data_IF_561930844111
#
_entry.id   IF_561930844111
#
_cell.length_a   1.000
_cell.length_b   1.000
_cell.length_c   1.000
_cell.angle_alpha   90.00
_cell.angle_beta   90.00
_cell.angle_gamma   90.00
#
_symmetry.space_group_name_H-M   'P 1'
#
loop_
_entity.id
_entity.type
_entity.pdbx_description
1 polymer ?
#
# COMPACT_ATOMS: atom_id res chain seq x y z
N UNK A 1 -6.00 -8.12 0.04
CA UNK A 1 -4.92 -9.49 1.06
C UNK A 1 -4.38 -9.87 -0.12
N UNK A 2 -3.71 -10.21 -0.40
CA UNK A 2 -2.23 -10.46 -1.24
C UNK A 2 -2.26 -12.61 -1.30
N UNK A 3 -2.67 -12.59 0.10
CA UNK A 3 -2.68 -14.42 0.47
C UNK A 3 -4.03 -14.38 0.95
N UNK A 4 -5.12 -13.79 0.27
CA UNK A 4 -6.59 -14.09 0.74
C UNK A 4 -6.42 -15.74 0.37
N UNK A 5 -7.53 -16.25 1.65
CA UNK A 5 -7.47 -18.33 1.55
C UNK A 5 -8.62 -18.76 0.71
N UNK A 6 -9.70 -17.38 -0.25
CA UNK A 6 -10.75 -17.99 -1.04
C UNK A 6 -9.58 -17.84 -2.42
N UNK A 7 -9.53 -19.12 -2.92
CA UNK A 7 -8.53 -19.06 -4.46
C UNK A 7 -8.75 -18.40 -5.59
N UNK A 8 -10.21 -17.92 -5.60
CA UNK A 8 -10.59 -16.85 -6.98
C UNK A 8 -10.23 -15.57 -6.93
N UNK A 9 -10.55 -15.34 -5.49
CA UNK A 9 -10.11 -13.68 -5.08
C UNK A 9 -8.72 -13.79 -4.74
N UNK A 10 -7.93 -14.34 -4.41
CA UNK A 10 -6.53 -14.45 -4.74
C UNK A 10 -5.85 -14.28 -5.68
N UNK A 11 -6.07 -15.32 -6.72
CA UNK A 11 -5.84 -15.27 -8.21
C UNK A 11 -6.05 -13.51 -8.71
N UNK A 12 -7.50 -13.30 -8.57
CA UNK A 12 -7.41 -11.68 -8.77
C UNK A 12 -7.11 -11.03 -8.67
N UNK A 13 -6.82 -10.62 -7.33
CA UNK A 13 -6.36 -10.06 -6.59
C UNK A 13 -4.71 -9.84 -6.48
N UNK A 14 -4.36 -11.17 -7.00
CA UNK A 14 -2.57 -11.13 -7.29
C UNK A 14 -2.70 -10.65 -8.53
N UNK A 15 -4.09 -11.08 -9.88
CA UNK A 15 -3.26 -10.31 -11.12
C UNK A 15 -2.86 -8.84 -11.14
N UNK A 16 -2.12 -8.30 -11.49
CA UNK A 16 -1.80 -6.57 -12.31
C UNK A 16 -2.69 -6.09 -13.07
N UNK A 17 -3.53 -6.64 -13.96
CA UNK A 17 -4.07 -6.08 -14.81
C UNK A 17 -5.40 -5.60 -14.26
N UNK A 18 -6.23 -6.67 -12.93
CA UNK A 18 -7.37 -6.51 -12.07
C UNK A 18 -7.03 -5.08 -11.04
N UNK A 19 -5.52 -4.87 -10.54
CA UNK A 19 -5.39 -4.13 -9.84
C UNK A 19 -5.03 -2.38 -10.56
N UNK A 20 -4.41 -2.72 -11.79
CA UNK A 20 -4.75 -1.55 -12.77
C UNK A 20 -5.69 -0.76 -13.35
N UNK A 21 -6.38 -2.18 -13.63
CA UNK A 21 -8.18 -1.48 -13.87
C UNK A 21 -8.39 -1.04 -13.04
N UNK A 22 -8.48 -1.39 -11.50
CA UNK A 22 -9.12 -0.30 -10.10
C UNK A 22 -8.53 0.43 -10.26
N UNK A 23 -7.26 0.90 -10.29
CA UNK A 23 -6.13 2.09 -10.32
C UNK A 23 -7.10 3.11 -11.55
N UNK A 24 -7.14 2.83 -12.95
CA UNK A 24 -7.19 3.55 -13.83
C UNK A 24 -8.49 3.90 -13.90
N UNK A 25 -9.68 3.25 -13.14
CA UNK A 25 -10.90 3.71 -13.21
C UNK A 25 -11.39 5.00 -11.82
N UNK A 26 -9.93 5.09 -11.27
CA UNK A 26 -9.90 5.80 -10.11
C UNK A 26 -9.68 7.56 -10.52
N UNK A 27 -11.25 8.76 -10.52
CA UNK A 27 -10.98 9.87 -11.04
C UNK A 27 -10.53 10.81 -9.46
N UNK A 28 -8.97 10.35 -9.64
CA UNK A 28 -8.08 11.49 -8.86
C UNK A 28 -7.99 12.81 -9.13
N UNK A 29 -8.53 13.58 -10.25
CA UNK A 29 -9.04 14.28 -10.13
C UNK A 29 -10.21 15.02 -9.18
N UNK A 30 -11.18 14.60 -9.09
CA UNK A 30 -12.48 14.50 -9.01
C UNK A 30 -11.92 14.23 -7.04
N UNK A 31 -11.24 13.11 -6.56
CA UNK A 31 -11.04 13.30 -4.97
C UNK A 31 -10.24 13.90 -5.02
N UNK A 32 -8.96 14.81 -5.63
CA UNK A 32 -8.19 15.71 -5.23
C UNK A 32 -9.24 17.04 -4.87
N UNK A 33 -10.02 17.47 -6.22
CA UNK A 33 -10.52 18.70 -6.02
C UNK A 33 -11.30 18.33 -4.65
N UNK A 34 -12.32 17.78 -4.38
CA UNK A 34 -13.44 17.50 -3.24
C UNK A 34 -12.97 17.24 -2.19
N UNK A 35 -12.17 16.26 -1.66
CA UNK A 35 -11.70 15.63 -0.62
C UNK A 35 -10.40 16.35 -0.16
N UNK A 36 -9.34 16.99 -0.98
CA UNK A 36 -8.31 17.97 -0.83
C UNK A 36 -8.27 19.05 -1.34
N UNK A 37 -9.56 19.70 -1.83
CA UNK A 37 -9.76 20.90 -1.90
C UNK A 37 -8.69 21.59 -2.77
N UNK A 38 -8.46 20.97 -3.90
CA UNK A 38 -7.10 21.20 -5.08
C UNK A 38 -5.74 20.96 -4.22
N UNK A 39 -5.75 20.47 -3.22
CA UNK A 39 -4.17 20.50 -2.79
C UNK A 39 -3.52 18.89 -2.66
N UNK A 40 -2.25 18.61 -2.59
CA UNK A 40 -1.36 17.30 -2.89
C UNK A 40 -1.05 17.39 -4.47
N UNK A 41 -1.11 15.71 -4.41
CA UNK A 41 -0.20 15.28 -5.40
C UNK A 41 -1.05 13.82 -5.98
N UNK A 42 -1.74 13.77 -7.09
CA UNK A 42 -2.15 12.48 -7.68
C UNK A 42 -1.12 11.26 -7.76
N UNK A 43 -1.46 10.18 -6.95
CA UNK A 43 -0.60 9.26 -7.25
C UNK A 43 -1.30 7.82 -6.79
N UNK A 44 -0.87 6.60 -7.38
CA UNK A 44 -1.01 5.29 -6.93
C UNK A 44 0.07 4.56 -5.97
N UNK A 45 -0.21 5.39 -4.59
CA UNK A 45 0.29 5.20 -3.38
C UNK A 45 1.97 4.55 -3.17
N UNK A 46 3.18 5.42 -4.06
CA UNK A 46 4.16 5.06 -3.64
C UNK A 46 4.83 5.23 -1.98
N UNK A 47 6.05 4.26 -1.43
CA UNK A 47 6.34 5.11 -0.56
C UNK A 47 7.01 6.90 -0.54
N UNK A 48 7.40 7.25 0.15
CA UNK A 48 7.29 8.71 0.69
C UNK A 48 8.40 9.58 -0.24
N UNK A 49 8.17 10.62 -1.18
CA UNK A 49 8.85 11.27 -1.77
C UNK A 49 10.56 12.04 -1.44
N UNK A 50 10.47 11.68 0.30
CA UNK A 50 10.98 12.33 0.83
C UNK A 50 11.95 11.06 1.36
N UNK A 51 12.17 10.13 0.86
CA UNK A 51 12.65 8.86 1.13
C UNK A 51 14.12 9.04 0.76
N UNK A 52 15.18 8.39 1.31
CA UNK A 52 16.74 8.88 0.54
C UNK A 52 16.86 8.08 -0.39
N UNK A 53 16.51 6.71 -0.86
CA UNK A 53 16.23 6.34 -1.95
C UNK A 53 15.96 7.13 -3.03
N UNK A 54 15.02 8.02 -2.60
CA UNK A 54 14.85 9.28 -4.37
C UNK A 54 15.36 10.38 -4.16
N UNK A 55 16.48 10.53 -3.31
CA UNK A 55 16.98 11.60 -3.19
C UNK A 55 18.65 12.16 -3.17
N UNK A 56 19.25 11.14 -3.68
CA UNK A 56 20.47 11.25 -4.05
C UNK A 56 21.04 11.71 -5.27
N UNK A 57 20.54 11.45 -6.43
CA UNK A 57 20.31 11.59 -7.72
C UNK A 57 19.24 12.08 -9.09
N UNK A 58 19.67 12.12 -10.02
CA UNK A 58 18.44 12.28 -11.11
C UNK A 58 17.59 10.80 -11.61
N UNK A 59 18.36 9.37 -11.65
CA UNK A 59 17.78 8.60 -11.55
C UNK A 59 16.80 8.59 -10.48
N UNK A 60 17.31 8.49 -9.37
CA UNK A 60 16.80 7.70 -8.05
C UNK A 60 15.28 8.81 -7.87
N UNK A 61 15.40 10.14 -8.63
CA UNK A 61 14.14 10.76 -9.03
C UNK A 61 13.25 10.83 -9.61
N UNK A 62 14.22 10.06 -11.23
CA UNK A 62 12.88 9.30 -12.38
C UNK A 62 12.44 8.42 -11.51
N UNK A 63 12.88 7.30 -10.75
CA UNK A 63 12.24 6.33 -10.29
C UNK A 63 11.10 6.63 -9.55
N UNK A 64 10.89 7.77 -8.85
CA UNK A 64 10.00 8.33 -7.78
C UNK A 64 8.69 8.67 -8.69
N UNK A 65 9.29 9.43 -9.63
CA UNK A 65 8.23 10.00 -10.58
C UNK A 65 7.67 8.73 -11.40
N UNK A 66 8.38 7.62 -11.56
CA UNK A 66 7.27 6.61 -12.36
C UNK A 66 6.95 5.73 -11.34
N UNK A 67 7.45 5.56 -10.57
CA UNK A 67 6.24 5.06 -9.47
C UNK A 67 4.84 5.89 -9.09
N UNK A 68 4.98 7.16 -9.00
CA UNK A 68 4.52 7.82 -8.61
C UNK A 68 3.09 7.97 -9.79
N UNK A 69 3.50 8.04 -11.12
CA UNK A 69 2.49 8.24 -11.95
C UNK A 69 2.31 6.73 -12.95
N UNK A 70 2.50 5.59 -12.33
CA UNK A 70 2.27 4.45 -13.00
C UNK A 70 0.50 4.46 -12.87
N UNK A 71 -0.02 3.67 -13.26
CA UNK A 71 -1.42 3.90 -13.79
C UNK A 71 -2.06 4.86 -13.19
N UNK A 72 -1.68 6.21 -13.04
CA UNK A 72 -2.55 7.02 -12.32
C UNK A 72 -3.86 7.97 -13.03
N UNK A 73 -3.61 7.99 -14.38
CA UNK A 73 -4.45 8.53 -15.40
C UNK A 73 -5.67 7.91 -15.19
N UNK A 74 -6.72 8.58 -14.92
CA UNK A 74 -8.50 8.26 -14.94
C UNK A 74 -8.63 7.93 -16.83
N UNK A 75 -8.62 6.55 -16.81
CA UNK A 75 -9.09 6.36 -18.04
C UNK A 75 -9.94 5.19 -18.11
N UNK A 76 -11.35 4.96 -18.12
CA UNK A 76 -12.94 3.74 -17.52
C UNK A 76 -12.73 3.24 -18.45
N UNK A 77 -12.16 3.48 -19.88
CA UNK A 77 -12.23 2.53 -21.18
C UNK A 77 -11.19 1.62 -21.27
N UNK A 78 -9.81 2.24 -20.49
CA UNK A 78 -8.83 1.29 -20.82
C UNK A 78 -8.90 0.13 -19.32
N UNK A 79 -9.51 0.73 -18.01
CA UNK A 79 -10.19 0.11 -16.82
C UNK A 79 -10.62 -1.78 -17.50
N UNK A 80 -11.66 -1.41 -18.41
CA UNK A 80 -12.55 -1.84 -18.74
C UNK A 80 -11.99 -3.05 -19.66
N UNK A 81 -11.02 -2.26 -20.82
CA UNK A 81 -10.21 -3.27 -21.56
C UNK A 81 -8.92 -4.24 -21.05
N UNK A 82 -8.52 -4.09 -19.72
CA UNK A 82 -8.14 -4.58 -18.84
C UNK A 82 -8.50 -5.61 -18.10
N UNK A 83 -9.96 -6.01 -17.67
CA UNK A 83 -10.83 -6.46 -17.12
C UNK A 83 -11.25 -7.87 -18.16
N UNK A 84 -11.49 -7.09 -19.49
CA UNK A 84 -12.01 -8.06 -20.22
C UNK A 84 -10.87 -8.73 -20.71
N UNK A 85 -9.93 -8.40 -21.33
CA UNK A 85 -8.13 -9.16 -21.56
C UNK A 85 -8.07 -9.95 -20.15
N UNK A 86 -8.33 -10.23 -19.12
CA UNK A 86 -8.42 -11.40 -17.91
C UNK A 86 -9.72 -12.19 -17.84
N UNK A 87 -10.64 -11.94 -19.01
CA UNK A 87 -11.98 -12.73 -18.53
C UNK A 87 -12.25 -12.32 -17.68
N UNK A 88 -12.78 -11.07 -16.75
CA UNK A 88 -13.59 -10.56 -16.14
C UNK A 88 -14.36 -9.83 -16.70
N UNK A 89 -15.69 -10.22 -17.17
CA UNK A 89 -16.67 -9.63 -17.84
C UNK A 89 -18.16 -9.71 -17.92
N UNK A 90 -18.86 -8.77 -18.16
CA UNK A 90 -20.41 -8.69 -18.09
C UNK A 90 -20.68 -10.05 -19.37
N UNK A 91 -21.34 -11.22 -19.03
CA UNK A 91 -21.50 -12.11 -19.87
C UNK A 91 -23.16 -12.73 -19.30
N UNK A 92 -23.59 -11.60 -18.13
CA UNK A 92 -25.15 -12.20 -18.29
C UNK A 92 -26.13 -11.06 -18.85
N UNK A 93 -25.19 -9.64 -18.68
CA UNK A 93 -26.24 -8.28 -19.33
C UNK A 93 -26.68 -8.15 -17.99
N UNK A 94 -26.31 -8.13 -17.10
CA UNK A 94 -26.85 -7.49 -15.56
C UNK A 94 -26.21 -6.01 -15.02
N UNK A 95 -25.00 -5.85 -16.07
CA UNK A 95 -24.45 -4.64 -15.53
C UNK A 95 -22.99 -4.80 -14.72
N UNK A 96 -22.69 -5.79 -13.79
CA UNK A 96 -22.07 -6.63 -13.28
C UNK A 96 -21.09 -7.44 -13.89
N UNK A 97 -19.54 -7.34 -14.14
CA UNK A 97 -18.88 -8.21 -14.37
C UNK A 97 -18.53 -9.31 -13.57
N UNK A 98 -18.76 -10.48 -14.19
CA UNK A 98 -18.43 -11.85 -13.63
C UNK A 98 -16.88 -12.13 -13.02
N UNK A 99 -16.58 -13.36 -12.82
CA UNK A 99 -15.25 -13.98 -12.88
C UNK A 99 -15.38 -14.91 -13.95
N UNK A 100 -13.52 -15.28 -14.81
CA UNK A 100 -13.68 -15.84 -15.92
C UNK A 100 -14.74 -17.27 -16.06
N UNK A 101 -14.70 -17.74 -14.97
CA UNK A 101 -15.62 -19.10 -15.05
C UNK A 101 -17.08 -18.94 -15.14
N UNK A 102 -17.64 -17.81 -14.72
CA UNK A 102 -18.75 -17.13 -15.13
C UNK A 102 -19.29 -17.30 -13.77
N UNK A 103 -18.77 -17.42 -12.53
CA UNK A 103 -18.96 -17.35 -11.21
C UNK A 103 -19.67 -15.64 -11.01
N UNK A 104 -20.59 -14.76 -10.11
CA UNK A 104 -20.97 -13.72 -9.14
C UNK A 104 -18.95 -13.04 -8.97
N UNK A 105 -18.46 -11.97 -9.69
CA UNK A 105 -17.83 -11.15 -9.14
C UNK A 105 -18.48 -10.21 -7.78
N UNK A 106 -18.09 -10.45 -6.89
CA UNK A 106 -17.74 -9.09 -5.38
C UNK A 106 -16.80 -8.85 -5.10
N UNK A 107 -16.72 -7.84 -5.27
CA UNK A 107 -15.23 -6.84 -4.61
C UNK A 107 -15.71 -6.22 -3.19
N UNK A 108 -15.16 -7.04 -1.99
CA UNK A 108 -14.78 -6.78 -0.60
C UNK A 108 -14.17 -5.73 -0.09
N UNK A 109 -14.60 -4.67 0.00
CA UNK A 109 -13.64 -3.26 0.77
C UNK A 109 -14.18 -3.41 2.31
N UNK A 110 -12.91 -4.04 3.29
CA UNK A 110 -13.15 -3.91 4.38
C UNK A 110 -12.53 -2.59 4.86
N UNK A 111 -13.74 -2.46 5.77
CA UNK A 111 -13.11 -0.64 6.22
C UNK A 111 -13.83 -0.73 7.73
N UNK A 112 -12.63 -0.25 8.63
CA UNK A 112 -12.89 0.18 10.18
C UNK A 112 -14.36 0.97 10.51
N UNK A 113 -15.17 0.93 11.08
CA UNK A 113 -16.31 1.18 11.57
C UNK A 113 -16.04 3.09 12.04
N UNK A 114 -15.20 3.10 12.55
CA UNK A 114 -14.55 4.60 13.10
C UNK A 114 -14.01 5.56 11.91
N UNK A 115 -13.73 4.90 10.44
CA UNK A 115 -13.12 5.21 9.49
C UNK A 115 -13.15 6.34 9.42
N UNK A 116 -12.06 7.62 9.59
CA UNK A 116 -12.35 9.24 9.49
C UNK A 116 -13.37 9.58 7.84
N UNK A 117 -13.98 10.58 8.09
CA UNK A 117 -14.76 11.22 7.05
C UNK A 117 -14.00 11.44 5.87
N UNK A 118 -12.21 12.04 5.81
CA UNK A 118 -11.28 11.46 4.76
C UNK A 118 -11.68 10.19 3.66
N UNK A 119 -11.33 9.57 4.74
CA UNK A 119 -11.39 8.28 3.76
C UNK A 119 -12.94 7.39 3.39
N UNK A 120 -13.85 8.10 4.01
CA UNK A 120 -15.34 7.53 3.56
C UNK A 120 -15.45 8.13 2.46
N UNK A 121 -15.31 10.11 2.21
CA UNK A 121 -15.71 10.57 0.74
C UNK A 121 -14.84 9.97 -0.12
N UNK A 122 -13.55 9.51 -0.01
CA UNK A 122 -12.71 8.91 -0.91
C UNK A 122 -13.26 7.58 -1.26
N UNK A 123 -13.57 6.90 -0.30
CA UNK A 123 -14.45 5.23 -0.82
C UNK A 123 -15.62 5.47 -1.87
N UNK A 124 -16.71 6.96 -1.00
CA UNK A 124 -17.54 6.95 -1.74
C UNK A 124 -17.35 7.25 -3.27
N UNK A 125 -16.14 8.15 -3.84
CA UNK A 125 -15.78 8.49 -5.32
C UNK A 125 -15.45 7.20 -5.52
N UNK A 126 -14.25 6.48 -5.18
CA UNK A 126 -13.58 5.35 -5.76
C UNK A 126 -14.74 3.90 -5.84
N UNK A 127 -15.84 3.86 -4.77
CA UNK A 127 -17.00 3.38 -5.26
C UNK A 127 -17.61 3.04 -6.34
N UNK A 128 -18.26 4.89 -6.67
CA UNK A 128 -18.86 5.54 -7.71
C UNK A 128 -18.35 5.11 -9.10
N UNK A 129 -16.99 5.23 -9.16
CA UNK A 129 -16.14 4.83 -10.48
C UNK A 129 -15.57 2.92 -10.79
N UNK A 130 -15.40 2.50 -9.72
CA UNK A 130 -15.81 0.96 -9.91
C UNK A 130 -17.08 0.43 -10.46
N UNK A 131 -18.13 1.01 -9.77
CA UNK A 131 -19.28 0.65 -10.38
C UNK A 131 -19.41 0.91 -11.67
N UNK A 132 -19.22 2.35 -12.39
CA UNK A 132 -18.92 2.37 -14.01
C UNK A 132 -18.46 1.80 -14.58
N UNK A 133 -17.43 0.78 -14.01
CA UNK A 133 -16.60 -0.12 -15.03
C UNK A 133 -17.39 -1.39 -14.79
N UNK A 134 -18.26 -1.49 -14.44
CA UNK A 134 -19.02 -2.81 -13.97
C UNK A 134 -18.64 -3.58 -12.90
N UNK A 135 -17.45 -3.08 -12.18
CA UNK A 135 -17.67 -3.95 -10.80
C UNK A 135 -18.50 -3.68 -9.57
N UNK A 136 -18.81 -5.22 -9.63
CA UNK A 136 -20.17 -4.55 -7.51
C UNK A 136 -19.00 -4.57 -6.39
N UNK A 137 -18.88 -3.28 -5.99
CA UNK A 137 -18.53 -2.64 -4.89
C UNK A 137 -19.03 -3.12 -3.66
N UNK A 138 -18.81 -4.19 -2.38
CA UNK A 138 -19.69 -4.69 -1.47
C UNK A 138 -18.74 -3.41 -0.32
N UNK A 139 -19.00 -2.54 0.66
CA UNK A 139 -18.51 -1.92 1.48
C UNK A 139 -18.78 -2.85 3.11
N UNK A 140 -17.46 -3.59 3.28
CA UNK A 140 -17.99 -4.14 4.72
C UNK A 140 -17.20 -2.98 6.25
N UNK A 141 -18.02 -2.58 6.81
CA UNK A 141 -18.05 -1.96 7.88
C UNK A 141 -17.98 -2.93 9.05
N UNK A 142 -16.95 -3.11 9.71
CA UNK A 142 -16.67 -3.82 11.13
C UNK A 142 -15.70 -3.15 12.60
N UNK A 143 -15.95 -3.29 13.70
CA UNK A 143 -15.39 -2.77 14.73
C UNK A 143 -13.59 -2.69 14.23
N UNK A 144 -13.14 -1.74 14.73
CA UNK A 144 -11.69 -2.27 15.00
C UNK A 144 -10.77 -2.96 15.73
N UNK A 145 -11.39 -3.38 16.95
CA UNK A 145 -11.22 -4.42 17.58
C UNK A 145 -10.91 -6.27 17.35
N UNK A 146 -11.92 -6.20 15.95
CA UNK A 146 -12.07 -7.39 15.23
C UNK A 146 -11.44 -7.38 13.53
N UNK A 147 -11.50 -5.60 13.26
CA UNK A 147 -10.58 -5.98 11.90
C UNK A 147 -9.36 -6.37 12.31
N UNK A 148 -8.56 -5.64 12.90
CA UNK A 148 -6.67 -6.37 13.28
C UNK A 148 -6.57 -7.48 13.31
N UNK A 149 -7.86 -8.29 14.37
CA UNK A 149 -7.31 -9.75 14.83
C UNK A 149 -8.17 -10.63 13.04
N UNK A 150 -8.69 -9.95 12.39
CA UNK A 150 -9.55 -10.23 11.25
C UNK A 150 -8.03 -10.09 9.78
N UNK A 151 -7.72 -9.12 10.16
CA UNK A 151 -6.44 -8.90 8.98
C UNK A 151 -5.37 -9.33 8.98
N UNK A 152 -5.00 -9.64 9.96
CA UNK A 152 -3.47 -10.42 10.36
C UNK A 152 -3.67 -11.93 10.18
N UNK A 153 -4.80 -12.57 10.28
CA UNK A 153 -5.14 -13.95 10.32
C UNK A 153 -5.59 -14.55 8.53
N UNK A 154 -5.36 -13.21 7.90
CA UNK A 154 -5.48 -12.96 6.52
C UNK A 154 -7.07 -12.99 6.04
N UNK A 155 -7.87 -12.96 6.76
CA UNK A 155 -9.75 -13.39 6.24
C UNK A 155 -10.27 -12.19 6.14
N UNK A 156 -9.62 -10.72 6.01
CA UNK A 156 -9.99 -9.98 5.11
C UNK A 156 -9.65 -10.05 3.54
N UNK A 157 -10.72 -9.21 3.07
CA UNK A 157 -10.52 -8.68 1.26
C UNK A 157 -9.50 -7.85 0.82
N UNK A 158 -9.82 -6.27 0.49
CA UNK A 158 -9.30 -5.38 0.32
C UNK A 158 -9.35 -4.62 1.55
N UNK A 159 -8.46 -3.84 1.75
CA UNK A 159 -8.95 -2.80 2.69
C UNK A 159 -8.21 -1.35 2.64
N UNK A 160 -8.74 -0.22 3.19
CA UNK A 160 -8.38 0.98 3.06
C UNK A 160 -7.26 1.08 4.12
N UNK A 161 -6.25 1.77 3.79
CA UNK A 161 -5.08 2.38 5.12
C UNK A 161 -5.11 4.07 4.88
N UNK A 162 -4.40 4.14 6.17
CA UNK A 162 -4.38 5.82 5.89
C UNK A 162 -3.32 6.28 5.01
N UNK A 163 -1.78 5.84 5.10
CA UNK A 163 -0.94 6.06 3.66
C UNK A 163 -0.20 5.09 3.77
N UNK A 164 0.91 5.20 2.71
CA UNK A 164 1.66 4.37 2.56
C UNK A 164 3.22 5.03 2.59
N UNK A 165 4.14 4.33 3.48
CA UNK A 165 5.34 5.09 3.54
C UNK A 165 5.53 5.72 4.49
N UNK A 166 6.22 4.78 5.99
CA UNK A 166 5.97 5.86 7.32
C UNK A 166 7.68 6.72 7.86
N UNK A 167 8.71 6.89 6.52
CA UNK A 167 9.50 7.66 6.85
C UNK A 167 10.19 7.69 5.81
N UNK A 168 11.86 8.68 5.80
CA UNK A 168 12.84 8.77 5.02
C UNK A 168 13.96 7.58 4.42
N UNK A 169 13.27 6.29 4.78
CA UNK A 169 14.14 5.28 4.84
C UNK A 169 13.14 3.76 4.93
N UNK A 170 13.21 3.20 3.58
CA UNK A 170 12.06 1.78 3.20
C UNK A 170 12.82 0.84 3.78
N UNK A 171 13.77 1.11 4.43
CA UNK A 171 14.72 0.26 5.29
C UNK A 171 14.40 0.26 6.67
N UNK A 172 13.84 1.08 7.17
CA UNK A 172 13.80 1.24 8.67
C UNK A 172 12.41 1.08 8.62
N UNK A 173 11.07 0.63 8.10
CA UNK A 173 10.35 0.28 7.88
C UNK A 173 9.53 -0.39 7.24
N UNK A 174 10.27 -1.70 6.58
CA UNK A 174 10.29 -2.15 5.52
C UNK A 174 8.79 -3.08 5.01
N UNK A 175 8.20 -3.17 6.01
CA UNK A 175 6.47 -3.62 5.78
C UNK A 175 6.00 -3.79 4.55
N UNK A 176 5.77 -2.05 4.13
CA UNK A 176 5.31 -1.48 2.96
C UNK A 176 5.51 -2.21 1.68
N UNK A 177 7.10 -2.39 1.72
CA UNK A 177 7.52 -2.53 0.30
C UNK A 177 7.84 -3.94 0.37
N UNK A 178 8.33 -4.94 1.72
CA UNK A 178 8.38 -6.25 1.94
C UNK A 178 7.43 -6.67 3.10
N UNK A 179 6.71 -7.67 3.03
CA UNK A 179 5.69 -8.36 3.65
C UNK A 179 6.54 -8.90 5.13
N UNK A 180 6.94 -7.88 5.85
CA UNK A 180 7.89 -9.24 7.25
C UNK A 180 6.71 -9.06 8.17
N UNK A 181 5.61 -8.21 8.29
CA UNK A 181 4.34 -8.60 9.34
C UNK A 181 2.94 -8.73 9.19
N UNK A 182 2.05 -9.52 9.68
CA UNK A 182 1.27 -9.48 9.39
C UNK A 182 -0.02 -7.91 9.23
N UNK A 183 0.17 -7.14 9.16
CA UNK A 183 -0.58 -5.74 9.21
C UNK A 183 -0.69 -4.96 7.89
N UNK A 184 0.58 -5.69 6.98
CA UNK A 184 0.36 -5.04 5.27
C UNK A 184 -0.38 -5.90 4.77
N UNK A 185 -0.25 -5.73 3.44
CA UNK A 185 -0.77 -5.88 2.07
C UNK A 185 -0.83 -7.66 1.93
N UNK A 186 0.25 -8.26 2.61
CA UNK A 186 0.11 -9.90 2.31
C UNK A 186 0.34 -10.51 3.95
N UNK A 187 -0.47 -10.60 4.77
CA UNK A 187 -0.66 -11.60 6.23
C UNK A 187 0.06 -12.74 6.37
N UNK A 188 -0.24 -13.47 5.56
CA UNK A 188 0.71 -14.74 6.12
C UNK A 188 2.01 -15.02 5.17
N UNK A 189 2.23 -14.14 4.31
CA UNK A 189 4.34 -13.75 3.88
C UNK A 189 4.30 -13.31 4.92
N UNK A 190 4.13 -12.04 5.71
CA UNK A 190 4.68 -11.34 6.81
C UNK A 190 5.09 -12.31 8.14
N UNK A 191 3.77 -13.00 8.44
CA UNK A 191 3.99 -13.70 9.34
C UNK A 191 5.04 -14.96 8.83
N UNK A 192 5.22 -15.18 7.90
CA UNK A 192 5.89 -16.25 7.56
C UNK A 192 7.89 -15.76 8.47
N UNK A 193 7.78 -14.21 7.37
CA UNK A 193 9.36 -13.70 7.87
C UNK A 193 9.18 -13.55 8.61
N UNK A 194 8.58 -13.53 9.93
CA UNK A 194 8.47 -13.24 11.66
C UNK A 194 9.03 -14.69 11.63
N UNK A 195 8.33 -15.80 11.87
CA UNK A 195 8.76 -17.18 12.32
C UNK A 195 10.12 -17.72 11.40
N UNK A 196 10.30 -17.17 9.98
CA UNK A 196 11.83 -17.89 9.60
C UNK A 196 13.15 -17.98 10.34
N UNK A 197 13.61 -18.96 10.37
CA UNK A 197 14.87 -19.28 11.54
C UNK A 197 14.00 -20.04 12.89
N UNK A 198 13.11 -19.69 12.94
CA UNK A 198 12.57 -19.94 14.38
C UNK A 198 12.05 -21.76 14.74
N UNK A 199 12.22 -22.26 15.58
CA UNK A 199 11.18 -23.44 16.07
C UNK A 199 9.68 -24.13 15.39
N UNK A 200 9.05 -22.51 14.35
CA UNK A 200 7.86 -22.76 14.27
C UNK A 200 7.97 -22.28 12.99
N UNK A 201 9.08 -22.49 12.01
CA UNK A 201 9.20 -21.95 10.99
C UNK A 201 7.88 -23.00 10.04
N UNK A 202 8.14 -24.43 9.98
CA UNK A 202 7.78 -25.38 9.34
C UNK A 202 7.09 -26.37 9.98
N UNK A 203 6.25 -25.72 10.81
CA UNK A 203 5.24 -26.26 12.18
C UNK A 203 4.23 -26.41 11.53
N UNK A 204 2.68 -27.31 12.00
CA UNK A 204 1.76 -27.35 11.67
C UNK A 204 1.49 -27.84 9.86
N UNK A 205 2.40 -28.59 9.28
CA UNK A 205 2.71 -28.81 8.06
C UNK A 205 0.96 -29.60 7.68
N UNK A 206 0.58 -30.48 8.15
CA UNK A 206 -0.29 -30.78 8.26
C UNK A 206 -1.94 -30.44 8.25
N UNK A 207 -2.03 -28.43 8.39
CA UNK A 207 -2.92 -28.11 8.32
C UNK A 207 -2.62 -26.93 7.04
N UNK A 208 -4.05 -26.40 6.77
CA UNK A 208 -3.56 -25.64 5.86
C UNK A 208 -3.02 -24.28 6.29
N UNK A 209 -2.05 -23.54 5.31
CA UNK A 209 -1.70 -22.35 5.79
C UNK A 209 -2.40 -20.81 6.97
N UNK A 210 -3.87 -21.14 6.20
CA UNK A 210 -4.53 -20.27 6.84
C UNK A 210 -5.38 -20.61 8.26
N UNK A 211 -5.11 -22.09 8.83
CA UNK A 211 -5.70 -23.02 9.66
C UNK A 211 -4.36 -22.85 10.92
N UNK A 212 -3.36 -22.72 10.67
CA UNK A 212 -1.91 -22.44 11.48
C UNK A 212 -2.08 -21.48 12.63
N UNK A 213 -1.22 -21.85 13.12
CA UNK A 213 -1.40 -20.85 14.66
C UNK A 213 0.14 -20.32 15.36
N UNK A 214 0.23 -19.02 14.70
CA UNK A 214 -0.61 -18.09 13.77
C UNK A 214 -0.49 -18.70 12.32
N UNK A 215 -1.60 -18.29 10.97
CA UNK A 215 -1.80 -18.50 9.78
C UNK A 215 -0.81 -17.88 8.89
N UNK A 216 0.25 -18.77 8.51
CA UNK A 216 1.20 -18.37 7.72
C UNK A 216 2.21 -19.17 6.73
N UNK A 217 2.94 -18.84 5.47
CA UNK A 217 3.27 -20.18 4.51
C UNK A 217 4.55 -20.63 5.31
N UNK A 218 4.70 -21.73 4.73
CA UNK A 218 5.91 -22.48 5.12
C UNK A 218 7.01 -22.28 4.60
N UNK A 219 8.35 -22.37 4.04
CA UNK A 219 9.46 -22.65 3.40
C UNK A 219 8.86 -23.48 2.10
N UNK A 220 8.38 -24.52 2.26
CA UNK A 220 7.91 -25.57 0.74
C UNK A 220 7.13 -24.94 0.08
N UNK A 221 6.66 -24.47 0.68
CA UNK A 221 4.99 -23.52 -0.05
C UNK A 221 5.25 -22.06 -0.97
N UNK A 222 6.61 -22.27 -1.67
CA UNK A 222 6.87 -21.16 -2.86
C UNK A 222 5.57 -20.85 -3.85
N UNK A 223 5.21 -21.97 -4.36
CA UNK A 223 3.49 -22.12 -5.02
C UNK A 223 2.39 -21.12 -4.40
N UNK A 224 2.08 -20.83 -3.28
CA UNK A 224 1.47 -20.29 -2.58
C UNK A 224 1.63 -18.87 -2.44
N UNK A 225 3.30 -18.65 -1.68
CA UNK A 225 3.38 -16.93 -1.71
C UNK A 225 3.91 -16.34 -3.22
N UNK A 226 3.57 -17.16 -4.29
CA UNK A 226 3.91 -16.20 -5.62
C UNK A 226 5.31 -15.29 -5.86
N UNK A 227 5.66 -15.78 -7.23
CA UNK A 227 6.99 -14.95 -7.08
C UNK A 227 7.58 -13.69 -6.77
N UNK A 228 6.46 -12.62 -6.54
CA UNK A 228 6.68 -10.75 -6.21
C UNK A 228 7.08 -11.60 -5.12
N UNK A 229 6.34 -11.87 -4.53
CA UNK A 229 6.40 -11.93 -2.47
C UNK A 229 8.00 -12.93 -2.32
N UNK A 230 8.01 -13.95 -3.12
CA UNK A 230 9.28 -14.60 -3.00
C UNK A 230 10.78 -13.70 -3.30
N UNK A 231 10.70 -13.30 -4.37
CA UNK A 231 11.48 -12.07 -4.68
C UNK A 231 11.78 -11.06 -3.66
N UNK A 232 11.25 -10.32 -3.05
CA UNK A 232 11.53 -9.73 -2.15
C UNK A 232 11.86 -9.98 -1.04
N UNK A 233 11.60 -11.68 -0.19
CA UNK A 233 11.47 -11.88 0.96
C UNK A 233 13.11 -12.59 1.23
N UNK A 234 12.89 -13.38 -0.28
CA UNK A 234 14.37 -14.17 -0.46
C UNK A 234 15.44 -14.02 -0.91
N UNK A 235 15.50 -13.07 -1.87
CA UNK A 235 16.18 -12.55 -2.85
C UNK A 235 16.81 -10.76 -2.53
N UNK A 236 15.74 -9.86 -2.95
CA UNK A 236 16.28 -8.80 -2.67
C UNK A 236 16.72 -7.74 -0.93
N UNK A 237 15.34 -8.48 -0.19
CA UNK A 237 15.23 -7.59 1.63
C UNK A 237 16.74 -8.24 2.13
N UNK A 238 16.93 -9.50 1.76
CA UNK A 238 18.37 -9.98 3.00
C UNK A 238 19.34 -9.77 2.21
N UNK A 239 19.22 -9.49 0.96
CA UNK A 239 20.44 -8.61 0.49
C UNK A 239 20.60 -7.16 1.05
N UNK A 240 19.94 -6.72 1.25
CA UNK A 240 19.37 -4.90 0.89
C UNK A 240 20.03 -4.58 2.82
N UNK A 241 19.54 -5.71 3.77
CA UNK A 241 19.57 -5.01 5.34
C UNK A 241 21.42 -5.33 5.29
N UNK A 242 21.94 -6.48 5.14
CA UNK A 242 23.52 -6.94 5.07
C UNK A 242 23.96 -5.63 4.26
N UNK A 243 23.95 -5.23 3.23
CA UNK A 243 24.16 -4.15 2.12
C UNK A 243 25.22 -3.30 2.69
N UNK A 244 26.76 -3.08 3.08
CA UNK A 244 27.41 -2.17 3.93
C UNK A 244 27.39 -0.44 2.74
N UNK A 245 27.23 -1.08 1.24
CA UNK A 245 27.22 0.17 0.39
C UNK A 245 26.30 0.82 0.50
N UNK A 246 26.04 1.90 0.90
CA UNK A 246 24.46 2.94 0.43
C UNK A 246 24.13 3.16 -0.69
N UNK A 247 24.82 2.95 -1.70
CA UNK A 247 24.21 3.13 -3.26
C UNK A 247 23.83 2.02 -3.49
N UNK A 248 24.72 0.76 -3.14
CA UNK A 248 24.40 -0.40 -3.81
C UNK A 248 22.70 -1.00 -2.99
N UNK A 249 22.48 -0.45 -1.88
CA UNK A 249 21.55 -1.03 -1.13
C UNK A 249 20.61 0.26 -1.55
N UNK A 250 20.64 0.79 -1.91
CA UNK A 250 19.34 1.61 -2.81
C UNK A 250 19.32 1.21 -3.78
N UNK A 251 20.06 0.89 -4.69
CA UNK A 251 19.15 -0.23 -5.67
C UNK A 251 18.54 -1.22 -5.56
N UNK A 252 19.25 -2.32 -4.32
CA UNK A 252 18.27 -3.11 -4.49
C UNK A 252 16.77 -2.75 -3.50
N UNK A 253 16.74 -1.52 -2.78
CA UNK A 253 15.29 -0.95 -3.05
C UNK A 253 14.85 -0.61 -3.97
N UNK A 254 15.20 0.20 -4.45
CA UNK A 254 14.75 0.65 -6.48
C UNK A 254 14.42 -0.72 -7.04
N UNK A 255 14.97 -2.10 -7.03
CA UNK A 255 14.23 -3.57 -7.48
C UNK A 255 13.27 -3.61 -6.61
N UNK A 256 12.80 -3.52 -5.76
CA UNK A 256 11.78 -3.81 -4.90
C UNK A 256 10.64 -2.76 -5.38
N UNK A 257 11.06 -1.38 -5.43
CA UNK A 257 9.83 -0.85 -6.69
C UNK A 257 9.93 -0.97 -7.42
N UNK A 258 10.61 -1.33 -8.05
CA UNK A 258 9.68 -1.92 -9.64
C UNK A 258 9.13 -3.07 -9.53
N UNK A 259 9.25 -3.94 -8.63
CA UNK A 259 8.35 -5.42 -8.04
C UNK A 259 7.19 -4.46 -8.06
N UNK A 260 7.25 -3.67 -7.06
CA UNK A 260 5.41 -3.05 -6.78
C UNK A 260 5.41 -2.00 -7.62
N UNK A 261 5.71 -1.35 -8.76
CA UNK A 261 5.39 -0.90 -10.27
C UNK A 261 4.83 -2.08 -10.99
N UNK A 262 4.97 -3.28 -11.28
CA UNK A 262 4.43 -4.45 -12.00
C UNK A 262 3.69 -4.88 -11.08
N UNK A 263 3.34 -4.88 -9.86
CA UNK A 263 2.35 -6.19 -9.66
C UNK A 263 1.16 -4.85 -8.87
N UNK A 264 1.33 -3.58 -8.81
CA UNK A 264 0.37 -2.54 -8.23
C UNK A 264 0.02 -3.22 -6.83
N UNK A 265 0.65 -3.30 -5.70
CA UNK A 265 0.07 -3.76 -4.69
C UNK A 265 -0.73 -2.73 -3.89
N UNK A 266 -0.58 -1.38 -4.32
CA UNK A 266 -1.10 -0.41 -3.58
C UNK A 266 -1.48 0.34 -4.83
N UNK A 267 -3.11 0.84 -4.21
CA UNK A 267 -4.05 1.84 -5.25
C UNK A 267 -4.21 3.09 -4.50
N UNK A 268 -3.60 4.05 -4.41
CA UNK A 268 -3.19 5.26 -3.71
C UNK A 268 -4.16 6.57 -4.78
N UNK A 269 -5.21 7.01 -4.22
CA UNK A 269 -5.46 8.21 -4.25
C UNK A 269 -4.92 9.66 -4.78
N UNK A 270 -4.73 10.69 -3.59
CA UNK A 270 -3.89 11.61 -3.65
C UNK A 270 -2.89 11.70 -2.14
N UNK A 271 -1.67 12.09 -1.99
CA UNK A 271 -0.84 12.23 -1.32
C UNK A 271 0.16 13.64 -1.11
N UNK A 272 0.69 13.88 0.34
CA UNK A 272 2.10 14.87 0.21
C UNK A 272 1.09 16.18 0.22
N UNK A 273 -0.46 16.03 0.69
CA UNK A 273 -0.91 17.52 0.75
C UNK A 273 -0.20 17.99 1.73
N UNK A 274 -0.49 19.94 1.59
CA UNK A 274 -0.11 20.78 3.09
C UNK A 274 -0.76 20.23 3.95
N UNK A 275 0.11 20.21 5.06
CA UNK A 275 0.25 20.12 6.49
C UNK A 275 0.47 21.30 7.52
N UNK A 276 -0.79 22.09 8.16
CA UNK A 276 -0.28 23.36 9.20
C UNK A 276 0.20 22.69 10.19
N UNK A 277 1.39 24.10 10.56
CA UNK A 277 1.80 23.45 12.19
C UNK A 277 1.88 25.13 12.40
N UNK A 278 0.74 24.66 13.51
CA UNK A 278 1.06 26.25 14.87
C UNK A 278 1.91 26.73 15.88
N UNK A 279 2.83 27.26 15.31
CA UNK A 279 4.18 28.18 16.06
C UNK A 279 3.70 29.47 16.98
N UNK A 280 3.97 29.36 17.88
CA UNK A 280 3.58 30.57 18.55
C UNK A 280 4.83 32.06 18.21
N UNK A 281 4.60 32.90 17.88
CA UNK A 281 5.60 33.88 17.34
C UNK A 281 6.62 34.34 18.22
N UNK A 282 6.29 33.90 19.54
CA UNK A 282 7.27 33.91 20.77
C UNK A 282 8.25 32.51 20.86
N UNK A 283 7.49 31.57 19.94
CA UNK A 283 8.51 30.70 19.99
C UNK A 283 10.15 30.67 18.68
N UNK A 284 11.41 30.19 19.36
CA UNK A 284 12.34 30.34 18.61
C UNK A 284 13.20 29.01 18.23
N UNK A 285 13.66 28.80 17.40
CA UNK A 285 14.39 27.63 16.89
C UNK A 285 13.33 26.53 16.30
N UNK A 286 12.25 26.93 16.12
CA UNK A 286 11.57 26.27 14.66
C UNK A 286 11.82 26.13 14.02
N UNK A 287 12.59 25.38 12.97
CA UNK A 287 12.71 25.31 11.58
C UNK A 287 11.56 25.52 10.53
N UNK A 288 11.19 26.96 9.94
CA UNK A 288 10.49 26.35 8.96
C UNK A 288 10.34 25.75 7.67
N UNK A 289 9.27 25.73 7.00
CA UNK A 289 9.93 24.79 5.74
C UNK A 289 11.39 24.95 4.76
N UNK A 290 11.32 26.19 4.33
CA UNK A 290 12.42 26.66 3.52
C UNK A 290 14.20 26.37 4.52
N UNK A 291 14.26 25.89 6.07
CA UNK A 291 15.11 26.15 6.47
C UNK A 291 15.67 24.32 6.29
N UNK A 292 14.81 23.56 6.10
CA UNK A 292 14.89 22.11 6.00
C UNK A 292 14.90 21.67 4.23
N UNK A 293 15.69 20.95 3.60
CA UNK A 293 16.38 20.79 2.72
C UNK A 293 15.49 19.64 1.41
N UNK A 294 14.44 19.10 2.32
CA UNK A 294 12.95 18.64 1.53
C UNK A 294 11.73 18.82 2.45
N UNK A 295 11.65 20.22 2.95
CA UNK A 295 10.69 21.16 3.16
C UNK A 295 10.04 20.15 4.87
N UNK A 296 11.01 19.43 5.46
CA UNK A 296 10.12 19.06 6.34
C UNK A 296 9.48 17.28 6.49
N UNK A 297 9.35 17.34 7.71
CA UNK A 297 8.57 16.16 7.81
C UNK A 297 6.94 15.87 8.96
N UNK A 298 5.72 15.50 8.97
CA UNK A 298 4.98 16.17 9.35
C UNK A 298 4.01 14.91 10.12
N UNK A 299 3.80 14.16 9.31
CA UNK A 299 2.91 12.74 9.91
C UNK A 299 3.79 11.53 9.73
N UNK A 300 5.38 11.26 9.73
CA UNK A 300 6.06 9.78 9.82
C UNK A 300 5.54 9.18 11.14
N UNK A 301 5.03 8.50 10.82
CA UNK A 301 4.76 7.75 12.67
C UNK A 301 6.27 7.09 13.18
N UNK A 302 7.10 6.76 12.44
CA UNK A 302 8.05 6.09 12.93
C UNK A 302 9.58 7.26 13.98
N UNK A 303 8.88 8.34 13.46
CA UNK A 303 9.60 9.80 14.28
C UNK A 303 8.54 10.40 14.06
N UNK A 304 7.86 10.88 15.10
CA UNK A 304 6.46 12.24 15.11
C UNK A 304 7.04 13.34 15.18
N UNK A 305 6.32 14.25 14.55
CA UNK A 305 6.25 15.54 14.31
C UNK A 305 6.34 16.22 15.94
N UNK A 306 7.39 17.04 17.00
CA UNK A 306 8.07 17.83 16.21
C UNK A 306 9.47 17.04 16.86
N UNK A 307 9.35 15.81 16.98
CA UNK A 307 10.63 14.90 17.06
C UNK A 307 11.99 15.13 16.07
N UNK A 308 11.37 15.13 14.98
CA UNK A 308 11.86 15.29 13.39
C UNK A 308 12.87 16.55 13.67
N UNK A 309 12.82 17.65 13.69
CA UNK A 309 12.77 19.07 14.09
C UNK A 309 13.78 19.34 15.33
N UNK A 310 14.08 18.62 16.34
CA UNK A 310 15.05 18.49 17.26
C UNK A 310 14.23 19.47 18.26
N UNK A 311 13.02 19.26 18.87
CA UNK A 311 11.93 20.88 19.95
C UNK A 311 13.04 20.84 20.93
N UNK A 312 14.31 19.91 21.35
CA UNK A 312 14.89 20.23 22.76
C UNK A 312 16.19 21.74 22.59
N UNK A 313 15.65 22.12 21.21
CA UNK A 313 16.68 23.49 20.79
C UNK A 313 15.37 24.56 20.92
N UNK A 314 13.80 24.53 21.00
CA UNK A 314 13.19 25.20 21.11
C UNK A 314 13.17 26.11 22.21
N UNK A 315 13.04 27.44 22.13
CA UNK A 315 12.92 28.19 23.48
C UNK A 315 11.69 29.41 22.87
N UNK A 316 11.39 30.51 24.28
CA UNK A 316 10.44 31.13 24.26
C UNK A 316 11.48 32.58 23.76
N UNK A 317 10.82 33.46 23.48
CA UNK A 317 12.14 35.00 23.05
C UNK A 317 11.39 35.38 25.28
N UNK A 318 12.76 36.46 25.56
CA UNK A 318 12.60 36.44 26.82
C UNK A 318 12.10 37.84 26.45
#
# INVERSE_FOLDING_TARGET
NHDHPDEKRRELYRNPKFKQAMSFALDRPRIKKVVYYETGMMTTGTMSPKAIEFNFNAEAQALYQKARDAYVAYDPDKAKALLDEIGVVDSNGDGWREYPDGSPLEVIIDVQADAGDECMRTLEIATENWKDVGLNIVINQMPPSDFGVKWEAGQLSIHTNWEVGDGPDHLLYPSWVVPNEPGRWAPLSGNRLLYKGTEREDTELDKSPWDRQPPRFASTERDLIGEPVWKLQEDLYPKAIVEPDSIKRHHLVWDMVNIHIDNTFFIGTVANYPRIIFVSKDMINVPYREDLKLGGFVNPWIIPYPAVTNPETYAFKK
#
